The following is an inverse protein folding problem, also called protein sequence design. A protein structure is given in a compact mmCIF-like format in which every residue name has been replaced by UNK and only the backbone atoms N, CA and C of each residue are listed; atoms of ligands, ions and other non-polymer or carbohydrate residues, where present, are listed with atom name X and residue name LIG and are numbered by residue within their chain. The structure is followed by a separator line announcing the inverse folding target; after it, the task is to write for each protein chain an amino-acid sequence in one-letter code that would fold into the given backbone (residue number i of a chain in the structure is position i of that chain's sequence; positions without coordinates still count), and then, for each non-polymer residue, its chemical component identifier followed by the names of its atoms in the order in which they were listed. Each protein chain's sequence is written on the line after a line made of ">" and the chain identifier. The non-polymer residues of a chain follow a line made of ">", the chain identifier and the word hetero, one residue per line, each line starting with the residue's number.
data_IF_286795351560
#
_entry.id   IF_286795351560
#
_cell.length_a   1.000
_cell.length_b   1.000
_cell.length_c   1.000
_cell.angle_alpha   90.00
_cell.angle_beta   90.00
_cell.angle_gamma   90.00
#
_symmetry.space_group_name_H-M   'P 1'
#
loop_
_entity.id
_entity.type
_entity.pdbx_description
1 polymer ?
#
# COMPACT_ATOMS: atom_id res chain seq x y z
N UNK A 1 3.34 31.00 -25.88
CA UNK A 1 4.29 30.45 -24.79
C UNK A 1 3.57 30.60 -23.65
N UNK A 2 2.82 31.41 -22.66
CA UNK A 2 1.87 31.41 -21.51
C UNK A 2 0.77 30.68 -21.27
N UNK A 3 0.45 30.38 -22.25
CA UNK A 3 -0.73 28.77 -22.18
C UNK A 3 -0.12 27.72 -22.12
N UNK A 4 0.26 27.44 -22.81
CA UNK A 4 1.45 25.93 -22.50
C UNK A 4 2.03 25.95 -21.10
N UNK A 5 2.58 26.98 -20.45
CA UNK A 5 3.09 27.23 -19.41
C UNK A 5 1.81 27.19 -18.40
N UNK A 6 0.78 27.74 -18.08
CA UNK A 6 -0.14 27.59 -17.35
C UNK A 6 -0.79 26.08 -17.12
N UNK A 7 -1.01 25.28 -18.51
CA UNK A 7 -1.66 24.16 -18.58
C UNK A 7 -0.72 23.03 -18.77
N UNK A 8 0.42 23.08 -19.33
CA UNK A 8 1.29 21.88 -19.16
C UNK A 8 1.56 21.09 -18.24
N UNK A 9 2.09 22.15 -16.96
CA UNK A 9 1.73 20.77 -15.62
C UNK A 9 0.51 19.66 -15.61
N UNK A 10 -0.66 20.55 -15.55
CA UNK A 10 -1.99 19.48 -15.91
C UNK A 10 -1.47 18.48 -16.96
N UNK A 11 -1.73 19.28 -18.06
CA UNK A 11 -1.67 17.81 -19.09
C UNK A 11 -0.41 16.69 -19.11
N UNK A 12 0.60 17.26 -18.30
CA UNK A 12 1.29 16.59 -18.70
C UNK A 12 1.32 15.20 -17.03
N UNK A 13 0.01 15.53 -15.84
CA UNK A 13 -0.38 15.19 -15.23
C UNK A 13 -1.26 13.96 -15.47
N UNK A 14 -2.21 14.58 -16.63
CA UNK A 14 -3.02 13.81 -17.07
C UNK A 14 -2.70 12.65 -18.00
N UNK A 15 -2.09 12.86 -19.08
CA UNK A 15 -1.26 11.86 -19.95
C UNK A 15 -0.18 10.55 -18.71
N UNK A 16 0.63 11.04 -17.77
CA UNK A 16 0.96 10.54 -16.96
C UNK A 16 -0.04 9.56 -16.49
N UNK A 17 -1.01 9.68 -16.02
CA UNK A 17 -2.50 9.19 -14.93
C UNK A 17 -2.82 8.24 -16.23
N UNK A 18 -3.05 8.71 -17.33
CA UNK A 18 -3.62 7.78 -18.14
C UNK A 18 -2.66 6.92 -18.98
N UNK A 19 -1.16 7.22 -18.84
CA UNK A 19 -0.49 6.02 -19.38
C UNK A 19 0.08 4.83 -17.98
N UNK A 20 -0.26 5.44 -17.03
CA UNK A 20 0.09 4.34 -15.60
C UNK A 20 -1.08 3.73 -15.75
N UNK A 21 -2.52 3.80 -16.33
CA UNK A 21 -3.60 2.51 -15.80
C UNK A 21 -3.57 2.06 -17.54
N UNK A 22 -3.39 3.00 -18.52
CA UNK A 22 -3.28 1.71 -19.88
C UNK A 22 -2.14 1.04 -19.88
N UNK A 23 -1.11 1.45 -19.94
CA UNK A 23 0.09 0.26 -20.12
C UNK A 23 0.73 0.06 -19.08
N UNK A 24 1.17 0.69 -18.12
CA UNK A 24 1.82 0.14 -16.50
C UNK A 24 0.66 -0.98 -15.69
N UNK A 25 -0.47 -0.99 -15.71
CA UNK A 25 -1.18 -1.57 -14.84
C UNK A 25 -0.94 -2.38 -14.12
N UNK A 26 -0.77 -1.41 -12.94
CA UNK A 26 -0.33 -1.55 -11.71
C UNK A 26 -0.66 -2.45 -10.82
N UNK A 27 -2.12 -2.19 -10.83
CA UNK A 27 -3.71 -2.67 -10.40
C UNK A 27 -4.52 -2.94 -11.19
N UNK A 28 -5.69 -3.67 -11.03
CA UNK A 28 -6.93 -3.93 -11.72
C UNK A 28 -8.23 -4.10 -10.75
N UNK A 29 -8.93 -4.46 -11.20
CA UNK A 29 -10.70 -3.97 -10.45
C UNK A 29 -10.36 -5.29 -9.78
N UNK A 30 -11.20 -4.85 -8.24
CA UNK A 30 -10.91 -5.83 -7.39
C UNK A 30 -9.94 -6.36 -6.48
N UNK A 31 -8.40 -5.28 -6.99
CA UNK A 31 -7.15 -5.55 -5.80
C UNK A 31 -7.13 -4.73 -4.81
N UNK A 32 -6.50 -5.43 -3.92
CA UNK A 32 -6.30 -4.71 -2.55
C UNK A 32 -4.73 -3.57 -2.81
N UNK A 33 -5.16 -3.17 -2.62
CA UNK A 33 -3.92 -2.03 -2.76
C UNK A 33 -3.31 -0.75 -1.75
N UNK A 34 -2.28 -0.65 -1.69
CA UNK A 34 -1.81 0.61 -0.53
C UNK A 34 -1.27 1.42 -1.45
N UNK A 35 -1.86 3.06 -0.89
CA UNK A 35 -1.00 3.97 -1.65
C UNK A 35 0.04 4.70 -0.84
N UNK A 36 1.01 5.13 -1.08
CA UNK A 36 2.48 5.81 -0.28
C UNK A 36 3.07 6.69 -1.21
N UNK A 37 3.66 7.51 -0.08
CA UNK A 37 4.53 8.68 -0.99
C UNK A 37 5.50 7.76 -1.47
N UNK A 38 6.56 8.58 -2.16
CA UNK A 38 7.92 8.35 -2.62
C UNK A 38 8.59 7.94 -1.44
N UNK A 39 8.54 8.92 -0.62
CA UNK A 39 9.77 8.81 0.51
C UNK A 39 8.96 8.73 1.37
N UNK A 40 7.81 7.90 1.75
CA UNK A 40 7.31 7.15 2.74
C UNK A 40 8.21 5.74 2.89
N UNK A 41 8.93 5.57 4.38
CA UNK A 41 9.21 4.82 5.09
C UNK A 41 8.26 4.00 5.79
N UNK A 42 8.33 2.65 6.04
CA UNK A 42 6.77 1.74 6.61
C UNK A 42 7.89 2.36 7.82
N UNK A 43 6.50 2.81 9.07
CA UNK A 43 6.71 3.24 10.46
C UNK A 43 7.53 1.85 11.34
N UNK A 44 8.37 2.06 12.35
CA UNK A 44 8.54 1.24 12.70
C UNK A 44 7.64 -0.05 13.57
N UNK A 45 6.56 0.84 14.13
CA UNK A 45 5.19 0.70 14.38
C UNK A 45 4.27 -0.07 13.73
N UNK A 46 4.43 0.44 12.19
CA UNK A 46 3.40 -0.49 11.35
C UNK A 46 3.90 -0.61 10.06
N UNK A 47 4.66 -2.29 10.11
CA UNK A 47 5.15 -2.27 8.95
C UNK A 47 4.12 -2.80 7.68
N UNK A 48 2.88 -2.67 7.75
CA UNK A 48 1.16 -2.83 7.41
C UNK A 48 1.36 -1.17 7.30
N UNK A 49 0.76 -0.75 5.70
CA UNK A 49 0.33 0.14 5.39
C UNK A 49 -1.38 0.33 5.85
N UNK A 50 -1.33 1.43 6.99
CA UNK A 50 -2.79 1.44 7.27
C UNK A 50 -3.98 1.13 6.19
N UNK A 51 -3.92 1.95 6.05
CA UNK A 51 -4.68 2.38 4.65
C UNK A 51 -4.70 1.20 3.46
N UNK A 52 -4.91 0.55 3.41
CA UNK A 52 -5.77 0.05 2.44
C UNK A 52 -7.22 -0.25 1.64
N UNK A 53 -6.98 -0.35 0.51
CA UNK A 53 -7.90 0.44 -0.71
C UNK A 53 -8.13 -0.64 -1.61
N UNK A 54 -9.60 -1.10 -1.48
CA UNK A 54 -9.82 -1.94 -2.54
C UNK A 54 -10.37 -0.94 -3.93
N UNK A 55 -10.10 -1.43 -5.07
CA UNK A 55 -10.23 -1.22 -6.53
C UNK A 55 -11.88 -1.16 -6.88
N UNK A 56 -12.85 -0.34 -7.19
CA UNK A 56 -14.13 -0.87 -7.39
C UNK A 56 -14.07 -0.03 -9.13
N UNK A 57 -13.68 0.57 -9.49
CA UNK A 57 -14.15 0.95 -10.86
C UNK A 57 -12.82 1.66 -11.30
N UNK A 58 -12.08 1.52 -12.40
CA UNK A 58 -10.81 2.05 -13.01
C UNK A 58 -11.22 2.93 -14.19
N UNK A 59 -11.33 4.39 -14.50
CA UNK A 59 -11.01 4.95 -15.72
C UNK A 59 -10.19 4.90 -16.43
N UNK A 60 -9.82 5.77 -17.50
CA UNK A 60 -8.89 6.46 -17.96
C UNK A 60 -8.56 7.97 -17.14
N UNK A 61 -8.84 8.58 -16.31
CA UNK A 61 -8.56 10.03 -15.75
C UNK A 61 -9.59 9.48 -14.37
N UNK A 62 -9.77 8.86 -13.90
CA UNK A 62 -10.19 8.27 -12.12
C UNK A 62 -9.94 7.24 -12.12
N UNK A 63 -9.69 6.55 -10.96
CA UNK A 63 -9.72 5.92 -9.99
C UNK A 63 -10.96 5.81 -8.54
N UNK A 64 -11.34 4.65 -8.74
CA UNK A 64 -12.70 4.63 -7.46
C UNK A 64 -12.59 3.54 -6.50
N UNK A 65 -12.03 3.96 -5.48
CA UNK A 65 -10.94 3.18 -4.34
C UNK A 65 -12.29 2.98 -2.64
N UNK A 66 -12.32 1.90 -2.49
CA UNK A 66 -12.67 1.19 -1.57
C UNK A 66 -12.13 1.20 -0.02
N UNK A 67 -12.11 2.63 0.81
CA UNK A 67 -11.27 1.94 2.18
C UNK A 67 -11.35 0.65 3.27
N UNK A 68 -10.86 0.11 2.79
CA UNK A 68 -11.15 -1.83 3.52
C UNK A 68 -11.43 -1.58 4.97
N UNK A 69 -11.38 -0.58 5.68
CA UNK A 69 -11.96 -0.45 7.09
C UNK A 69 -13.13 -0.02 7.72
N UNK A 70 -13.18 1.11 6.67
CA UNK A 70 -14.66 1.94 7.38
C UNK A 70 -15.35 1.94 6.22
N UNK A 71 -14.93 1.25 4.90
CA UNK A 71 -15.37 1.31 3.13
C UNK A 71 -16.05 2.53 3.11
N UNK A 72 -15.80 3.50 3.23
CA UNK A 72 -15.49 4.99 2.54
C UNK A 72 -14.92 4.95 1.23
N UNK A 73 -15.80 5.74 0.36
CA UNK A 73 -15.22 5.74 -1.52
C UNK A 73 -15.01 6.70 -1.66
N UNK A 74 -13.58 6.85 -2.15
CA UNK A 74 -12.72 7.77 -2.35
C UNK A 74 -12.73 7.52 -4.07
N UNK A 75 -12.83 8.79 -4.84
CA UNK A 75 -12.99 9.34 -6.40
C UNK A 75 -11.26 10.42 -6.52
N UNK A 76 -10.33 9.21 -6.77
CA UNK A 76 -8.87 10.12 -7.41
C UNK A 76 -8.17 9.58 -8.65
N UNK A 77 -7.92 11.16 -8.81
CA UNK A 77 -7.42 11.78 -10.61
C UNK A 77 -6.34 10.53 -10.65
N UNK A 78 -6.17 9.98 -11.95
CA UNK A 78 -5.28 9.14 -12.11
C UNK A 78 -3.52 9.93 -12.38
N UNK A 79 -3.75 11.02 -12.16
CA UNK A 79 -2.61 11.72 -12.55
C UNK A 79 -2.06 12.49 -11.09
N UNK A 80 -2.93 12.33 -10.06
CA UNK A 80 -2.42 12.39 -8.81
C UNK A 80 -1.92 11.00 -7.94
N UNK A 81 -2.23 10.31 -8.83
CA UNK A 81 -1.56 8.55 -8.38
C UNK A 81 -0.07 8.29 -9.00
N UNK A 82 -0.02 9.02 -10.28
CA UNK A 82 0.89 8.68 -11.01
C UNK A 82 2.39 8.91 -10.54
N UNK A 83 2.53 9.27 -9.71
CA UNK A 83 3.59 9.97 -8.66
C UNK A 83 3.61 9.40 -7.44
N UNK A 84 3.05 8.39 -6.82
CA UNK A 84 2.87 7.86 -5.94
C UNK A 84 3.22 6.12 -6.05
N UNK A 85 3.94 5.72 -4.44
CA UNK A 85 4.27 3.97 -4.74
C UNK A 85 2.79 3.42 -4.58
N UNK A 86 2.68 2.55 -5.51
CA UNK A 86 1.48 1.60 -5.24
C UNK A 86 1.81 0.23 -4.40
N UNK A 87 1.51 -0.03 -3.90
CA UNK A 87 1.53 -1.02 -3.23
C UNK A 87 0.27 -2.08 -3.76
N UNK A 88 0.34 -3.57 -4.39
CA UNK A 88 -0.82 -4.28 -4.33
C UNK A 88 -0.27 -5.52 -4.10
N UNK A 89 -1.47 -5.40 -2.58
CA UNK A 89 -1.19 -6.69 -1.66
C UNK A 89 -2.16 -7.83 -2.97
N UNK A 90 -2.35 -8.24 -3.37
CA UNK A 90 -3.22 -8.70 -4.29
C UNK A 90 -2.60 -9.65 -4.68
N UNK A 91 -1.57 -8.99 -5.45
CA UNK A 91 -0.02 -9.78 -5.86
C UNK A 91 0.94 -10.10 -5.42
N UNK A 92 0.72 -9.85 -4.16
CA UNK A 92 2.06 -10.72 -3.54
C UNK A 92 1.56 -11.59 -3.13
N UNK A 93 2.55 -12.85 -3.79
CA UNK A 93 1.89 -14.36 -3.04
C UNK A 93 2.53 -14.88 -1.72
N UNK A 94 3.26 -14.24 -0.55
CA UNK A 94 3.33 -14.51 0.51
C UNK A 94 3.41 -13.41 1.43
N UNK A 95 1.87 -13.51 2.27
CA UNK A 95 1.48 -12.56 3.50
C UNK A 95 2.54 -12.92 4.30
N UNK A 96 2.93 -11.25 4.47
CA UNK A 96 4.08 -11.64 6.03
C UNK A 96 3.07 -11.24 6.62
N UNK A 97 3.48 -11.60 8.07
CA UNK A 97 2.77 -11.48 9.28
C UNK A 97 3.71 -10.74 10.31
N UNK A 98 3.41 -9.46 11.13
CA UNK A 98 4.61 -9.04 12.10
C UNK A 98 3.33 -9.21 13.16
N UNK A 99 3.89 -9.53 14.20
CA UNK A 99 2.96 -9.73 15.61
C UNK A 99 4.28 -8.81 16.86
N UNK A 100 3.77 -8.16 17.26
CA UNK A 100 4.33 -7.15 18.87
C UNK A 100 4.00 -8.26 19.54
N UNK A 101 4.68 -9.00 20.48
CA UNK A 101 4.66 -10.00 21.91
C UNK A 101 5.08 -8.84 23.05
N UNK A 102 4.78 -8.29 23.90
CA UNK A 102 5.08 -7.30 25.11
C UNK A 102 5.04 -8.74 25.88
N UNK A 103 6.23 -8.67 25.97
CA UNK A 103 7.02 -9.28 27.72
C UNK A 103 6.73 -8.58 28.85
N UNK A 104 7.22 -8.82 30.19
CA UNK A 104 7.04 -8.31 31.41
C UNK A 104 8.65 -7.71 31.53
N UNK A 105 8.68 -6.58 31.76
CA UNK A 105 9.74 -5.99 32.39
C UNK A 105 10.96 -6.93 32.94
N UNK A 106 10.23 -7.48 34.05
CA UNK A 106 11.21 -8.90 35.07
C UNK A 106 11.20 -9.95 34.39
N UNK A 107 10.93 -10.42 33.28
CA UNK A 107 11.70 -11.57 32.79
C UNK A 107 13.11 -11.44 32.10
N UNK A 108 13.36 -12.60 32.33
CA UNK A 108 15.19 -12.64 31.83
C UNK A 108 15.40 -12.61 30.46
N UNK A 109 16.61 -12.57 29.78
CA UNK A 109 16.56 -12.71 28.59
C UNK A 109 16.36 -14.43 28.36
N UNK A 110 16.95 -14.74 28.79
CA UNK A 110 16.85 -16.50 28.82
C UNK A 110 15.94 -16.88 28.69
N UNK A 111 14.63 -16.43 29.80
CA UNK A 111 13.15 -16.55 29.54
C UNK A 111 12.54 -16.39 28.09
N UNK A 112 13.00 -15.28 27.44
CA UNK A 112 12.78 -14.83 26.24
C UNK A 112 13.18 -15.13 25.16
N UNK A 113 14.65 -15.84 25.40
CA UNK A 113 15.13 -17.05 23.90
C UNK A 113 14.37 -17.84 23.58
N UNK A 114 14.22 -18.64 25.12
CA UNK A 114 12.81 -19.90 25.01
C UNK A 114 12.19 -19.92 24.38
N UNK A 115 10.76 -18.89 24.28
CA UNK A 115 9.54 -18.67 24.38
C UNK A 115 9.95 -18.12 22.40
N UNK A 116 10.80 -17.40 21.96
CA UNK A 116 11.20 -17.15 20.92
C UNK A 116 11.61 -18.41 19.95
N UNK A 117 12.30 -19.59 20.73
CA UNK A 117 13.05 -20.55 20.01
C UNK A 117 11.37 -21.33 19.50
N UNK A 118 10.16 -21.65 20.91
CA UNK A 118 9.39 -22.17 20.59
C UNK A 118 8.35 -21.68 19.42
N UNK A 119 8.39 -20.14 19.24
CA UNK A 119 7.19 -19.71 18.20
C UNK A 119 8.07 -20.15 17.11
N UNK A 120 9.38 -20.27 16.72
CA UNK A 120 10.03 -20.37 15.37
C UNK A 120 9.68 -21.58 15.15
N UNK A 121 9.88 -22.65 16.03
CA UNK A 121 9.90 -24.43 15.81
C UNK A 121 8.05 -24.62 15.32
N UNK A 122 7.22 -23.77 16.36
CA UNK A 122 5.45 -23.77 15.80
C UNK A 122 5.46 -23.20 14.29
N UNK A 123 6.54 -22.14 14.20
CA UNK A 123 5.88 -22.07 12.71
C UNK A 123 6.82 -22.58 11.59
N UNK A 124 7.27 -23.50 11.77
CA UNK A 124 8.53 -24.29 10.97
C UNK A 124 7.45 -26.09 10.83
N UNK A 125 6.82 -26.04 11.93
CA UNK A 125 6.23 -27.04 11.83
C UNK A 125 4.68 -27.01 11.56
N UNK A 126 4.19 -25.81 11.06
CA UNK A 126 3.06 -26.02 10.30
C UNK A 126 3.20 -25.37 9.38
#
# INVERSE_FOLDING_TARGET
>A
VSFAFAVGPSAAKLIAGMMMIAIRRPYDLGDRISIVDITGKPDPDDPGYRDTWLVEDVNLFTTTLRLSRTNEVSSCNNGSLADTRIVNHNRSNNASVTILLPMKLSSTHDEVQVVKSAIEQYIQDN
#
